data_IF_740752177236
#
_entry.id   IF_740752177236
#
_cell.length_a   1.000
_cell.length_b   1.000
_cell.length_c   1.000
_cell.angle_alpha   90.00
_cell.angle_beta   90.00
_cell.angle_gamma   90.00
#
_symmetry.space_group_name_H-M   'P 1'
#
loop_
_entity.id
_entity.type
_entity.pdbx_description
1 polymer ?
#
# COMPACT_ATOMS: atom_id res chain seq x y z
N UNK A 1 -10.78 -12.89 -14.69
CA UNK A 1 -10.13 -11.71 -14.06
C UNK A 1 -9.02 -11.69 -14.16
N UNK A 2 -8.51 -10.74 -14.35
CA UNK A 2 -6.87 -10.09 -14.03
C UNK A 2 -7.01 -9.07 -12.58
N UNK A 3 -6.19 -9.57 -11.60
CA UNK A 3 -5.61 -8.76 -10.50
C UNK A 3 -4.31 -8.17 -10.62
N UNK A 4 -4.10 -6.93 -10.34
CA UNK A 4 -3.20 -6.32 -10.14
C UNK A 4 -2.53 -5.54 -8.77
N UNK A 5 -1.39 -6.12 -8.03
CA UNK A 5 -1.24 -5.12 -6.55
C UNK A 5 -0.39 -4.17 -6.84
N UNK A 6 -0.55 -3.01 -6.23
CA UNK A 6 0.74 -1.67 -6.79
C UNK A 6 1.39 -1.57 -5.36
N UNK A 7 1.96 -1.29 -4.89
CA UNK A 7 2.41 -0.73 -4.09
C UNK A 7 3.84 -1.28 -3.89
N UNK A 8 4.40 -0.99 -2.33
CA UNK A 8 5.98 -1.26 -1.53
C UNK A 8 6.19 -2.65 -1.01
N UNK A 9 7.15 -2.74 -0.52
CA UNK A 9 7.62 -3.95 0.51
C UNK A 9 6.55 -4.47 1.00
N UNK A 10 5.42 -4.60 1.28
CA UNK A 10 3.96 -5.52 2.34
C UNK A 10 4.09 -5.78 0.68
N UNK A 11 3.38 -4.99 -0.25
CA UNK A 11 2.73 -5.70 -1.06
C UNK A 11 3.83 -6.46 -2.10
N UNK A 12 5.28 -6.32 -2.07
CA UNK A 12 5.52 -7.26 -2.48
C UNK A 12 6.14 -8.46 -1.85
N UNK A 13 5.53 -8.42 -0.60
CA UNK A 13 5.36 -9.75 0.20
C UNK A 13 6.93 -9.96 1.26
N UNK A 14 7.39 -8.63 1.42
CA UNK A 14 8.78 -8.84 2.25
C UNK A 14 8.46 -8.38 3.39
N UNK A 15 9.51 -9.78 4.53
CA UNK A 15 8.92 -9.54 5.74
C UNK A 15 10.54 -9.73 6.81
N UNK A 16 10.45 -9.36 7.98
CA UNK A 16 11.79 -9.56 8.41
C UNK A 16 11.89 -10.24 9.63
N UNK A 17 12.66 -11.55 9.47
CA UNK A 17 12.55 -12.76 9.98
C UNK A 17 13.19 -12.30 11.46
N UNK A 18 12.69 -13.47 12.78
CA UNK A 18 13.03 -12.84 14.41
C UNK A 18 13.98 -12.97 14.23
N UNK A 19 15.09 -13.74 13.69
CA UNK A 19 16.36 -13.66 13.38
C UNK A 19 17.51 -12.76 13.20
N UNK A 20 16.77 -11.88 12.74
CA UNK A 20 17.47 -10.70 12.11
C UNK A 20 17.87 -10.42 10.93
N UNK A 21 18.11 -11.79 10.23
CA UNK A 21 18.41 -12.11 8.70
C UNK A 21 17.41 -11.48 8.18
N UNK A 22 18.29 -10.50 7.55
CA UNK A 22 17.45 -9.75 5.90
C UNK A 22 18.18 -10.61 4.72
N UNK A 23 16.60 -11.26 4.40
CA UNK A 23 16.85 -11.94 3.17
C UNK A 23 15.72 -10.67 2.68
N UNK A 24 15.90 -10.86 1.03
CA UNK A 24 14.88 -10.73 0.57
C UNK A 24 13.42 -11.74 0.54
N UNK A 25 13.28 -12.59 1.67
CA UNK A 25 12.36 -12.97 2.16
C UNK A 25 10.78 -12.42 1.63
N UNK A 26 10.57 -13.04 0.34
CA UNK A 26 9.45 -12.58 -0.05
C UNK A 26 8.61 -13.39 0.72
N UNK A 27 7.54 -13.40 1.27
CA UNK A 27 6.21 -14.29 2.06
C UNK A 27 5.73 -15.13 1.07
N UNK A 28 6.34 -16.29 0.70
CA UNK A 28 5.57 -17.54 0.15
C UNK A 28 3.71 -17.49 0.19
N UNK A 29 3.30 -16.50 0.58
CA UNK A 29 2.26 -16.38 1.11
C UNK A 29 1.68 -15.19 1.30
N UNK A 30 2.07 -13.92 -0.08
CA UNK A 30 1.52 -12.75 -0.04
C UNK A 30 0.16 -12.60 -0.10
N UNK A 31 -0.22 -11.32 1.22
CA UNK A 31 -1.51 -10.85 1.03
C UNK A 31 -1.69 -10.98 -0.54
N UNK A 32 -0.94 -10.39 -1.55
CA UNK A 32 -1.55 -10.31 -2.80
C UNK A 32 -2.12 -11.73 -3.53
N UNK A 33 -0.70 -12.64 -3.59
CA UNK A 33 -1.50 -14.21 -3.56
C UNK A 33 -3.03 -14.57 -2.82
N UNK A 34 -2.82 -14.22 -1.45
CA UNK A 34 -4.31 -14.82 -0.67
C UNK A 34 -5.55 -14.09 -1.54
N UNK A 35 -5.24 -12.79 -2.37
CA UNK A 35 -6.44 -11.60 -2.50
C UNK A 35 -6.54 -12.69 -3.76
N UNK A 36 -5.81 -13.04 -4.67
CA UNK A 36 -6.38 -13.90 -6.14
C UNK A 36 -7.17 -14.82 -5.74
N UNK A 37 -6.64 -15.71 -4.76
CA UNK A 37 -6.91 -17.26 -4.31
C UNK A 37 -8.64 -16.69 -4.17
N UNK A 38 -8.22 -15.85 -3.23
CA UNK A 38 -9.70 -15.63 -2.22
C UNK A 38 -11.01 -14.61 -3.43
N UNK A 39 -10.44 -14.51 -4.38
CA UNK A 39 -11.15 -13.33 -5.47
C UNK A 39 -11.87 -14.62 -6.52
N UNK A 40 -10.99 -15.32 -6.75
CA UNK A 40 -11.05 -16.66 -7.88
C UNK A 40 -10.16 -15.60 -9.10
N UNK A 41 -9.58 -15.10 -9.04
CA UNK A 41 -8.84 -14.19 -9.85
C UNK A 41 -7.76 -15.52 -11.07
N UNK A 42 -8.21 -15.45 -12.62
CA UNK A 42 -7.48 -15.88 -12.82
C UNK A 42 -5.54 -15.40 -13.35
N UNK A 43 -5.15 -14.44 -12.86
CA UNK A 43 -4.30 -14.20 -12.66
C UNK A 43 -3.90 -12.89 -12.39
N UNK A 44 -2.87 -12.97 -11.48
CA UNK A 44 -1.87 -11.33 -10.51
C UNK A 44 -0.48 -11.17 -11.31
N UNK A 45 -0.40 -9.77 -11.35
CA UNK A 45 0.64 -9.09 -11.56
C UNK A 45 0.60 -8.33 -10.43
N UNK A 46 1.85 -8.34 -9.96
CA UNK A 46 2.61 -8.00 -8.54
C UNK A 46 3.38 -6.96 -8.69
N UNK A 47 3.40 -5.74 -8.50
CA UNK A 47 4.25 -4.56 -9.10
C UNK A 47 4.42 -3.65 -7.90
N UNK A 48 5.09 -5.19 -6.23
CA UNK A 48 5.32 -4.26 -4.86
C UNK A 48 7.06 -4.54 -5.44
N UNK A 49 7.42 -2.92 -4.60
CA UNK A 49 8.87 -2.59 -5.02
C UNK A 49 9.27 -2.03 -3.21
N UNK A 50 10.56 -2.75 -2.53
CA UNK A 50 10.75 -2.69 -1.72
C UNK A 50 10.78 -0.45 -1.63
N UNK A 51 10.60 -0.28 -0.35
CA UNK A 51 10.95 1.13 -0.13
C UNK A 51 10.39 1.89 -1.55
N UNK A 52 9.51 1.98 -2.29
CA UNK A 52 9.08 2.66 -3.33
C UNK A 52 7.82 3.50 -2.40
N UNK A 53 7.76 4.93 -2.53
CA UNK A 53 6.82 5.76 -2.51
C UNK A 53 6.03 5.96 -3.52
N UNK A 54 4.68 7.00 -2.77
CA UNK A 54 3.80 7.99 -3.77
C UNK A 54 4.55 8.85 -5.03
N UNK A 55 5.32 9.47 -3.96
CA UNK A 55 6.53 10.93 -4.29
C UNK A 55 7.94 10.73 -4.54
N UNK A 56 8.43 10.93 -5.85
CA UNK A 56 9.79 11.28 -5.42
C UNK A 56 10.44 11.88 -4.40
N UNK A 57 11.82 11.36 -3.99
CA UNK A 57 12.46 11.73 -3.05
C UNK A 57 13.89 12.38 -3.26
N UNK A 58 14.58 13.38 -2.69
CA UNK A 58 15.48 14.10 -3.20
C UNK A 58 17.20 12.61 -2.81
N UNK A 59 16.49 11.65 -2.05
CA UNK A 59 17.64 10.68 -1.41
C UNK A 59 17.54 9.31 -1.59
N UNK A 60 16.53 9.41 -3.26
CA UNK A 60 16.62 8.02 -3.57
C UNK A 60 16.32 8.06 -5.19
N UNK A 61 16.77 7.00 -5.90
CA UNK A 61 16.60 7.25 -7.11
C UNK A 61 15.32 7.25 -8.00
N UNK A 62 15.11 7.48 -9.07
CA UNK A 62 13.14 7.95 -9.41
C UNK A 62 12.89 7.27 -9.88
N UNK A 63 13.21 5.95 -9.82
CA UNK A 63 12.79 4.45 -10.21
C UNK A 63 11.88 4.29 -8.14
N UNK A 64 12.07 4.84 -6.80
CA UNK A 64 11.31 4.79 -5.93
C UNK A 64 10.00 5.06 -5.73
N UNK A 65 9.47 5.97 -6.90
CA UNK A 65 9.07 6.98 -6.52
C UNK A 65 7.11 6.39 -7.73
N UNK A 66 6.16 6.01 -7.01
CA UNK A 66 4.88 5.19 -7.97
C UNK A 66 4.84 6.54 -8.99
N UNK A 67 4.50 7.83 -8.54
CA UNK A 67 4.54 8.27 -9.89
C UNK A 67 5.80 8.74 -10.71
N UNK A 68 6.85 8.10 -10.92
CA UNK A 68 7.87 7.91 -11.73
C UNK A 68 7.76 6.68 -12.64
N UNK A 69 6.43 5.93 -11.80
CA UNK A 69 7.04 4.39 -12.72
C UNK A 69 5.54 4.01 -13.70
N UNK A 70 4.34 5.11 -12.66
CA UNK A 70 2.91 5.11 -12.92
C UNK A 70 2.36 4.69 -14.77
N UNK A 71 3.87 5.24 -15.76
CA UNK A 71 3.50 4.93 -17.01
C UNK A 71 3.86 3.76 -17.37
N UNK A 72 4.55 2.80 -16.63
CA UNK A 72 4.98 1.24 -16.51
C UNK A 72 4.08 0.65 -16.21
N UNK A 73 3.34 1.09 -15.46
CA UNK A 73 2.19 0.04 -14.67
C UNK A 73 0.88 0.00 -15.65
N UNK A 74 0.20 -1.10 -15.61
CA UNK A 74 -0.78 -1.72 -16.36
C UNK A 74 -1.79 -2.11 -15.42
N UNK A 75 -3.13 -1.62 -14.92
CA UNK A 75 -4.13 -1.92 -14.49
C UNK A 75 -4.58 -2.96 -14.88
N UNK A 76 -5.03 -4.11 -14.40
CA UNK A 76 -6.07 -4.72 -14.34
C UNK A 76 -7.61 -4.58 -13.93
N UNK A 77 -8.12 -6.09 -14.58
CA UNK A 77 -9.74 -5.89 -14.33
C UNK A 77 -10.26 -4.75 -12.54
N UNK A 78 -9.27 -5.64 -11.70
CA UNK A 78 -9.59 -5.25 -10.17
C UNK A 78 -7.79 -4.75 -9.65
N UNK A 79 -7.43 -3.23 -9.58
CA UNK A 79 -6.03 -2.58 -8.79
C UNK A 79 -6.10 -2.48 -7.99
N UNK A 80 -5.28 -2.69 -6.74
CA UNK A 80 -5.31 -3.07 -5.56
C UNK A 80 -3.85 -1.83 -5.62
N UNK A 81 -4.18 -0.42 -4.93
CA UNK A 81 -2.86 0.27 -4.40
C UNK A 81 -3.04 0.40 -2.97
N UNK A 82 -1.55 -0.38 -2.33
CA UNK A 82 -1.46 -0.53 -1.12
C UNK A 82 0.09 0.18 -0.85
N UNK A 83 0.56 1.71 -0.67
CA UNK A 83 1.45 2.31 -0.54
C UNK A 83 1.22 3.75 0.31
N UNK A 84 2.46 4.25 0.83
CA UNK A 84 2.61 5.26 1.21
C UNK A 84 2.80 5.24 3.13
N UNK A 85 3.49 3.71 3.13
CA UNK A 85 3.85 3.91 4.37
C UNK A 85 5.40 4.42 4.37
N UNK A 86 6.04 4.55 3.21
CA UNK A 86 7.23 4.70 3.15
C UNK A 86 7.16 6.53 2.78
N UNK A 87 6.47 7.45 2.18
CA UNK A 87 5.65 8.42 2.25
C UNK A 87 6.26 8.67 3.69
N UNK A 88 5.10 8.13 4.49
CA UNK A 88 5.31 8.46 6.00
C UNK A 88 6.54 8.92 6.52
N UNK A 89 7.03 7.54 6.38
CA UNK A 89 8.32 6.87 7.24
C UNK A 89 9.48 7.95 7.11
N UNK A 90 9.92 8.04 5.26
CA UNK A 90 11.21 9.35 5.29
C UNK A 90 10.79 10.56 5.66
N UNK A 91 9.36 10.93 5.81
CA UNK A 91 9.18 12.40 5.75
C UNK A 91 8.70 12.93 4.57
N UNK A 92 7.84 12.39 3.65
CA UNK A 92 7.68 12.93 2.34
C UNK A 92 7.15 14.11 2.63
N UNK A 93 6.76 16.04 1.94
CA UNK A 93 5.98 16.85 2.37
C UNK A 93 5.04 16.29 1.97
N UNK A 94 3.55 16.59 2.64
CA UNK A 94 2.18 16.33 2.36
C UNK A 94 1.39 16.72 1.43
N UNK A 95 1.53 18.42 1.37
CA UNK A 95 1.38 19.17 0.50
C UNK A 95 -0.21 19.29 0.90
N UNK A 96 -0.76 19.77 -0.29
CA UNK A 96 -2.42 20.08 -0.50
C UNK A 96 -3.23 19.25 -1.41
N UNK A 97 -4.33 19.22 -0.88
CA UNK A 97 -5.65 18.68 -2.11
C UNK A 97 -5.59 19.21 -3.31
N UNK A 98 -4.91 20.56 -3.16
CA UNK A 98 -4.85 21.37 -4.71
C UNK A 98 -3.58 20.75 -5.27
N UNK A 99 -2.36 20.12 -4.97
CA UNK A 99 -1.33 19.86 -5.77
C UNK A 99 -1.73 18.40 -6.81
N UNK A 100 -0.85 18.76 -7.77
CA UNK A 100 -1.19 17.82 -8.90
C UNK A 100 -0.11 17.23 -9.39
N UNK A 101 0.91 17.31 -9.25
CA UNK A 101 2.21 17.32 -9.72
C UNK A 101 3.03 16.23 -8.61
N UNK A 102 4.42 16.09 -9.08
CA UNK A 102 5.54 14.66 -8.31
C UNK A 102 6.02 15.49 -7.15
N UNK A 103 5.59 16.69 -6.62
CA UNK A 103 6.50 17.53 -5.29
C UNK A 103 5.99 17.33 -3.90
N UNK A 104 4.56 16.23 -3.80
CA UNK A 104 4.58 16.37 -2.40
C UNK A 104 3.07 15.02 -2.65
N UNK A 105 2.99 14.51 -1.66
CA UNK A 105 2.35 13.39 -1.16
C UNK A 105 0.77 13.35 -1.85
N UNK A 106 0.43 14.72 -1.77
CA UNK A 106 -1.02 14.62 -2.01
C UNK A 106 -0.77 14.84 -3.75
N UNK A 107 -0.19 15.46 -4.18
CA UNK A 107 0.34 15.91 -5.78
C UNK A 107 0.76 14.41 -6.20
N UNK A 108 1.79 13.37 -5.66
CA UNK A 108 2.01 12.27 -6.35
C UNK A 108 1.13 11.31 -6.53
N UNK A 109 0.16 11.16 -5.20
CA UNK A 109 -1.03 10.97 -5.31
C UNK A 109 -1.95 10.42 -6.15
N UNK A 110 -2.20 11.99 -6.66
CA UNK A 110 -3.14 12.58 -7.66
C UNK A 110 -2.63 12.28 -8.96
N UNK A 111 -1.48 12.38 -9.11
CA UNK A 111 -0.82 11.97 -10.53
C UNK A 111 -0.68 10.25 -10.87
N UNK A 112 -0.66 9.57 -9.74
CA UNK A 112 -0.52 8.26 -10.15
C UNK A 112 -2.18 8.00 -10.42
N UNK A 113 -3.23 7.99 -9.49
CA UNK A 113 -4.23 7.77 -9.91
C UNK A 113 -5.34 8.41 -11.05
N UNK A 114 -4.79 9.31 -10.73
CA UNK A 114 -5.33 10.03 -12.68
C UNK A 114 -4.87 8.97 -13.65
N UNK A 115 -3.54 8.95 -13.82
CA UNK A 115 -2.81 7.88 -14.89
C UNK A 115 -3.44 6.43 -14.52
N UNK A 116 -3.70 5.84 -13.71
CA UNK A 116 -4.03 4.84 -13.64
C UNK A 116 -5.86 5.06 -14.01
N UNK A 117 -6.57 5.94 -13.68
CA UNK A 117 -7.86 6.04 -14.68
C UNK A 117 -7.91 6.16 -15.77
N UNK A 118 -6.93 6.67 -16.53
CA UNK A 118 -6.75 6.84 -17.38
C UNK A 118 -6.50 5.96 -18.25
N UNK A 119 -5.39 5.17 -17.88
CA UNK A 119 -5.21 3.75 -18.63
C UNK A 119 -6.37 2.79 -18.77
N UNK A 120 -7.11 2.90 -17.31
CA UNK A 120 -8.73 1.77 -17.14
C UNK A 120 -9.58 2.59 -16.75
N UNK A 121 -10.52 3.58 -17.64
CA UNK A 121 -11.41 3.99 -17.41
C UNK A 121 -12.56 3.20 -16.37
N UNK A 122 -12.57 2.09 -17.05
CA UNK A 122 -13.81 0.97 -16.58
C UNK A 122 -12.99 -0.08 -15.33
N UNK A 123 -12.01 0.28 -15.14
CA UNK A 123 -11.31 -0.65 -14.21
C UNK A 123 -11.45 -0.34 -12.59
N UNK A 124 -11.75 -1.27 -12.14
CA UNK A 124 -12.18 -1.46 -10.49
C UNK A 124 -10.91 -1.04 -9.35
N UNK A 125 -10.58 0.11 -8.82
CA UNK A 125 -9.78 0.23 -8.18
C UNK A 125 -10.01 0.40 -6.82
N UNK A 126 -9.05 -0.53 -5.70
CA UNK A 126 -9.27 -0.12 -4.50
C UNK A 126 -7.69 0.63 -4.05
N UNK A 127 -7.70 1.42 -3.19
CA UNK A 127 -6.67 2.07 -2.12
C UNK A 127 -6.81 1.49 -0.94
N UNK A 128 -5.42 0.64 -0.93
CA UNK A 128 -5.34 0.89 0.67
C UNK A 128 -4.49 1.51 1.25
N UNK A 129 -5.03 2.88 1.92
CA UNK A 129 -4.40 3.45 3.31
C UNK A 129 -3.19 2.62 4.08
N UNK A 130 -2.49 2.95 4.68
CA UNK A 130 -0.97 2.48 5.28
C UNK A 130 -1.85 1.51 6.44
N UNK A 131 -1.47 0.58 6.84
CA UNK A 131 -1.45 -0.37 7.87
C UNK A 131 -1.18 0.50 9.23
N UNK A 132 -1.54 -0.18 10.75
CA UNK A 132 -0.46 0.21 11.96
C UNK A 132 0.67 0.17 11.35
N UNK A 133 1.83 0.89 12.55
CA UNK A 133 3.21 0.77 12.45
C UNK A 133 3.41 1.11 13.65
N UNK A 134 4.79 0.48 14.48
CA UNK A 134 5.27 1.09 15.74
C UNK A 134 6.21 1.57 15.97
N UNK A 135 7.14 2.25 14.41
CA UNK A 135 8.52 2.70 14.51
C UNK A 135 8.56 4.33 14.89
N UNK A 136 7.47 5.03 14.54
CA UNK A 136 7.21 6.49 14.72
C UNK A 136 5.79 6.38 14.89
N UNK A 137 5.58 7.26 16.13
CA UNK A 137 4.26 8.34 16.14
C UNK A 137 3.94 9.22 15.43
N UNK A 138 5.21 9.74 15.15
CA UNK A 138 5.73 11.29 13.86
C UNK A 138 6.35 11.17 13.26
N UNK A 139 6.31 11.60 11.99
CA UNK A 139 7.31 11.49 11.28
C UNK A 139 8.58 12.83 11.58
N UNK A 140 9.61 12.77 11.32
CA UNK A 140 10.78 14.20 11.00
C UNK A 140 9.83 14.92 10.66
N UNK A 141 8.72 15.26 10.20
CA UNK A 141 7.96 16.60 10.32
C UNK A 141 6.89 16.68 10.98
N UNK A 142 6.98 16.19 12.10
CA UNK A 142 5.83 16.03 12.83
C UNK A 142 4.63 15.63 12.19
N UNK A 143 4.41 15.07 11.30
CA UNK A 143 3.26 14.56 10.57
C UNK A 143 3.10 13.28 11.61
N UNK A 144 1.54 12.66 11.07
CA UNK A 144 0.73 11.14 11.92
C UNK A 144 1.06 10.43 10.41
N UNK A 145 0.97 9.60 11.12
CA UNK A 145 0.50 8.37 9.36
C UNK A 145 -0.84 8.20 9.21
N UNK A 146 -2.25 9.34 10.26
CA UNK A 146 -3.44 9.69 9.62
C UNK A 146 -3.33 10.53 8.62
N UNK A 147 -2.52 11.55 8.98
CA UNK A 147 -2.36 12.56 7.88
C UNK A 147 -2.39 12.42 6.65
N UNK A 148 -1.46 11.28 6.02
CA UNK A 148 -1.18 10.37 4.60
C UNK A 148 -2.57 9.65 4.36
N UNK A 149 -3.11 9.17 5.35
CA UNK A 149 -3.76 8.19 5.31
C UNK A 149 -5.36 9.00 4.71
N UNK A 150 -5.84 10.16 5.23
CA UNK A 150 -6.49 10.60 5.17
C UNK A 150 -6.23 11.88 3.76
N UNK A 151 -5.27 12.06 3.32
CA UNK A 151 -4.77 12.31 1.97
C UNK A 151 -4.92 11.42 1.18
N UNK A 152 -5.02 10.27 1.01
CA UNK A 152 -5.21 9.46 0.18
C UNK A 152 -6.43 8.89 0.04
N UNK A 153 -7.59 9.44 1.34
CA UNK A 153 -8.60 9.30 1.07
C UNK A 153 -9.81 10.24 0.04
N UNK A 154 -8.68 11.57 0.36
CA UNK A 154 -9.36 12.53 -0.33
C UNK A 154 -9.29 12.74 -2.26
N UNK A 155 -8.09 12.28 -2.19
CA UNK A 155 -7.71 11.44 -3.33
C UNK A 155 -8.21 10.48 -4.33
N UNK A 156 -8.60 9.77 -3.18
CA UNK A 156 -9.49 8.43 -4.10
C UNK A 156 -11.21 8.32 -4.28
N UNK A 157 -11.67 9.88 -3.52
CA UNK A 157 -12.52 9.92 -4.28
C UNK A 157 -12.72 10.65 -5.29
N UNK A 158 -11.83 11.56 -5.59
CA UNK A 158 -11.70 12.18 -6.33
C UNK A 158 -11.95 11.47 -8.07
N UNK A 159 -11.43 10.65 -7.93
CA UNK A 159 -10.93 9.25 -9.22
C UNK A 159 -11.87 7.95 -8.92
N UNK A 160 -12.70 8.24 -8.12
CA UNK A 160 -14.11 7.05 -7.63
C UNK A 160 -13.04 5.85 -7.55
N UNK A 161 -12.01 5.91 -6.46
CA UNK A 161 -11.34 4.93 -6.31
C UNK A 161 -11.96 4.13 -4.95
N UNK A 162 -12.41 3.16 -4.73
CA UNK A 162 -12.82 2.36 -3.76
C UNK A 162 -11.88 2.82 -2.21
N UNK A 163 -12.14 2.69 -1.34
CA UNK A 163 -11.10 2.87 0.13
C UNK A 163 -11.54 2.28 1.16
N UNK A 164 -10.28 1.42 1.16
CA UNK A 164 -9.72 0.38 2.20
C UNK A 164 -9.40 1.07 3.34
N UNK A 165 -10.04 1.22 4.57
CA UNK A 165 -9.14 2.31 5.70
C UNK A 165 -8.15 1.11 6.54
N UNK A 166 -7.02 1.41 6.18
CA UNK A 166 -6.25 0.93 6.68
C UNK A 166 -5.96 0.92 8.51
N UNK A 167 -6.80 1.82 9.07
CA UNK A 167 -7.21 2.00 10.45
C UNK A 167 -7.72 0.54 11.17
N UNK A 168 -8.36 -0.10 9.82
CA UNK A 168 -9.67 -1.18 10.24
C UNK A 168 -8.83 -2.35 10.45
N UNK A 169 -7.44 -2.67 9.97
CA UNK A 169 -6.39 -3.55 10.05
C UNK A 169 -6.78 -4.34 11.42
N UNK A 170 -6.82 -5.33 11.60
CA UNK A 170 -6.78 -6.11 13.06
C UNK A 170 -5.53 -6.41 13.93
N UNK A 171 -4.26 -6.17 13.20
CA UNK A 171 -3.23 -6.17 13.91
C UNK A 171 -2.77 -4.57 14.18
N UNK A 172 -2.46 -4.33 15.34
CA UNK A 172 -1.62 -3.32 15.75
C UNK A 172 -0.28 -3.71 16.54
N UNK A 173 0.60 -3.08 15.79
CA UNK A 173 2.19 -3.79 16.23
C UNK A 173 2.94 -2.78 17.74
N UNK A 174 1.69 -2.12 17.92
CA UNK A 174 1.67 -1.18 19.06
C UNK A 174 1.90 -2.15 20.42
N UNK A 175 0.71 -2.90 20.06
CA UNK A 175 0.86 -3.81 21.17
C UNK A 175 1.78 -5.03 20.92
N UNK A 176 2.71 -5.30 21.78
CA UNK A 176 4.19 -6.13 21.73
C UNK A 176 3.84 -7.49 22.13
N UNK A 177 2.57 -7.71 21.89
CA UNK A 177 2.66 -9.57 21.70
C UNK A 177 1.69 -9.55 19.81
N UNK A 178 1.15 -8.57 19.61
CA UNK A 178 0.77 -8.75 18.25
C UNK A 178 2.05 -8.49 17.43
N UNK A 179 2.45 -7.58 17.62
CA UNK A 179 3.56 -7.04 17.04
C UNK A 179 4.43 -8.44 16.94
N UNK A 180 5.00 -8.94 18.01
CA UNK A 180 5.95 -10.42 17.86
C UNK A 180 5.13 -11.48 16.85
N UNK A 181 3.74 -11.83 16.80
CA UNK A 181 3.15 -12.91 16.70
C UNK A 181 3.25 -12.30 14.34
N UNK A 182 3.07 -10.99 14.23
CA UNK A 182 2.51 -10.86 13.29
C UNK A 182 3.37 -9.42 12.45
N UNK A 183 3.85 -8.91 13.01
CA UNK A 183 4.57 -7.74 12.53
C UNK A 183 6.10 -7.42 13.44
N UNK A 184 7.12 -8.56 13.30
CA UNK A 184 8.05 -8.46 14.22
C UNK A 184 8.79 -7.14 14.14
N UNK A 185 9.28 -6.29 12.94
CA UNK A 185 9.83 -5.38 13.10
C UNK A 185 8.96 -4.44 13.16
N UNK A 186 7.73 -3.98 13.67
CA UNK A 186 6.60 -3.34 13.69
C UNK A 186 5.82 -2.76 12.17
N UNK A 187 6.74 -3.17 11.25
CA UNK A 187 6.07 -2.45 9.95
C UNK A 187 5.71 -3.11 9.41
N UNK A 188 6.22 -4.63 8.77
CA UNK A 188 6.13 -5.59 7.51
C UNK A 188 5.52 -6.94 8.28
N UNK A 189 3.87 -7.04 7.69
CA UNK A 189 3.66 -8.23 8.22
C UNK A 189 4.50 -9.71 7.74
N UNK A 190 4.57 -10.72 9.05
CA UNK A 190 4.90 -11.79 8.39
C UNK A 190 4.00 -12.81 8.05
N UNK A 191 4.29 -14.41 7.54
CA UNK A 191 3.26 -14.93 6.95
C UNK A 191 2.48 -14.84 7.63
N UNK A 192 1.95 -14.83 9.04
CA UNK A 192 0.89 -14.83 9.30
C UNK A 192 0.09 -13.65 9.23
N UNK A 193 0.81 -12.63 9.28
CA UNK A 193 0.65 -11.16 9.09
C UNK A 193 -0.42 -10.78 7.33
N UNK A 194 0.91 -11.70 6.76
CA UNK A 194 0.04 -11.35 5.33
C UNK A 194 -0.85 -12.21 5.12
N UNK A 195 -1.31 -13.25 5.90
CA UNK A 195 -2.56 -13.79 5.76
C UNK A 195 -3.92 -13.18 6.59
N UNK A 196 -3.57 -12.63 7.70
CA UNK A 196 -4.84 -11.79 8.49
C UNK A 196 -4.98 -10.49 7.23
N UNK A 197 -3.77 -9.91 6.63
CA UNK A 197 -4.07 -8.54 5.55
C UNK A 197 -4.57 -9.32 4.30
N UNK A 198 -4.51 -10.44 4.10
CA UNK A 198 -5.01 -10.98 3.34
C UNK A 198 -6.80 -10.92 3.03
N UNK A 199 -7.24 -11.75 4.35
CA UNK A 199 -8.40 -11.77 4.35
C UNK A 199 -9.47 -11.07 4.90
N UNK A 200 -8.33 -9.87 5.33
CA UNK A 200 -9.62 -8.33 5.59
C UNK A 200 -9.15 -7.97 4.36
N UNK A 201 -8.42 -7.58 3.80
CA UNK A 201 -8.69 -6.71 2.56
C UNK A 201 -9.66 -7.45 1.50
N UNK A 202 -10.05 -8.99 1.51
CA UNK A 202 -11.16 -9.64 0.70
C UNK A 202 -12.36 -8.74 1.55
N UNK A 203 -12.47 -9.22 2.88
CA UNK A 203 -13.73 -8.68 3.55
C UNK A 203 -13.90 -7.51 3.04
N UNK A 204 -13.08 -6.47 3.47
CA UNK A 204 -12.92 -4.62 3.21
C UNK A 204 -13.61 -4.80 1.66
N UNK A 205 -12.82 -5.45 0.45
CA UNK A 205 -13.55 -5.31 -1.12
C UNK A 205 -14.89 -5.48 -1.40
N UNK A 206 -15.02 -7.23 -0.61
CA UNK A 206 -16.19 -7.55 -1.17
C UNK A 206 -17.59 -7.46 0.02
N UNK A 207 -17.56 -6.90 1.37
CA UNK A 207 -18.42 -7.30 2.28
C UNK A 207 -18.41 -8.64 3.10
N UNK A 208 -17.34 -9.46 2.49
CA UNK A 208 -17.10 -10.95 2.77
C UNK A 208 -17.81 -11.75 1.04
N UNK A 209 -18.70 -11.26 0.67
CA UNK A 209 -18.88 -12.13 -0.95
C UNK A 209 -17.76 -11.88 -1.77
N UNK A 210 -18.30 -12.99 -2.59
CA UNK A 210 -17.19 -13.11 -3.96
C UNK A 210 -17.73 -11.70 -4.86
N UNK A 211 -17.01 -11.33 -5.45
CA UNK A 211 -16.66 -9.92 -6.35
C UNK A 211 -17.28 -10.44 -7.58
#
# INVERSE_FOLDING_TARGET
MKLVTIGDSITKGTFTPRNGAIPDNVADLSFSTLLKERLGADSLVNYGMNGISYCSRTDTLPEYALARQVEALVPGDVTVLAAGTNDFGTGVPLGTAADREDVSFYGAADLVFRRLREKAPEGRFFVVTPIPRSDYERNRRGLLLDDYRDALAAVSRRYGFALVDGRTFPVDPRDPGQREAYMFDGVHPGPEGHRIYGDWLFSAMTGGEAL
#
